data_IF_396313440984
#
_entry.id   IF_396313440984
#
_cell.length_a   1.000
_cell.length_b   1.000
_cell.length_c   1.000
_cell.angle_alpha   90.00
_cell.angle_beta   90.00
_cell.angle_gamma   90.00
#
_symmetry.space_group_name_H-M   'P 1'
#
loop_
_entity.id
_entity.type
_entity.pdbx_description
1 polymer ?
#
# COMPACT_ATOMS: atom_id res chain seq x y z
N UNK A 1 24.50 -9.70 -64.69
CA UNK A 1 23.55 -8.92 -64.24
C UNK A 1 23.41 -9.42 -62.56
N UNK A 2 24.12 -8.72 -61.64
CA UNK A 2 24.06 -8.48 -60.39
C UNK A 2 23.22 -8.69 -59.58
N UNK A 3 22.04 -9.46 -59.30
CA UNK A 3 21.08 -9.23 -57.85
C UNK A 3 21.60 -8.63 -56.61
N UNK A 4 21.06 -7.86 -56.15
CA UNK A 4 21.82 -7.27 -55.06
C UNK A 4 20.68 -7.90 -54.25
N UNK A 5 21.11 -8.23 -52.84
CA UNK A 5 19.92 -8.91 -52.32
C UNK A 5 19.62 -7.71 -50.81
N UNK A 6 18.63 -7.21 -50.87
CA UNK A 6 18.56 -6.36 -49.46
C UNK A 6 18.36 -7.05 -48.82
N UNK A 7 18.88 -7.41 -47.53
CA UNK A 7 18.33 -7.51 -46.25
C UNK A 7 17.69 -6.66 -45.22
N UNK A 8 16.31 -6.87 -44.91
CA UNK A 8 15.90 -6.26 -44.29
C UNK A 8 15.94 -6.55 -43.01
N UNK A 9 16.27 -5.59 -42.05
CA UNK A 9 16.52 -5.93 -40.70
C UNK A 9 15.25 -5.49 -40.12
N UNK A 10 14.08 -6.12 -39.59
CA UNK A 10 13.38 -5.81 -38.73
C UNK A 10 14.04 -5.66 -37.13
N UNK A 11 13.90 -4.13 -37.03
CA UNK A 11 14.53 -4.43 -35.67
C UNK A 11 13.01 -4.60 -34.68
N UNK A 12 13.14 -5.57 -33.98
CA UNK A 12 11.83 -6.06 -33.37
C UNK A 12 11.60 -4.57 -32.03
N UNK A 13 10.54 -4.40 -31.96
CA UNK A 13 9.92 -3.57 -31.15
C UNK A 13 10.10 -4.04 -29.69
N UNK A 14 11.44 -3.37 -28.69
CA UNK A 14 11.09 -3.66 -27.14
C UNK A 14 9.77 -4.35 -26.62
N UNK A 15 9.95 -5.57 -26.29
CA UNK A 15 8.71 -6.10 -26.01
C UNK A 15 8.01 -4.85 -24.36
N UNK A 16 6.91 -4.32 -24.33
CA UNK A 16 6.49 -3.84 -23.17
C UNK A 16 6.88 -4.23 -22.21
N UNK A 17 7.30 -3.83 -21.01
CA UNK A 17 7.21 -4.34 -19.73
C UNK A 17 5.66 -4.60 -19.17
N UNK A 18 5.93 -5.67 -18.44
CA UNK A 18 4.19 -5.73 -17.98
C UNK A 18 4.10 -4.74 -17.13
N UNK A 19 2.78 -4.40 -16.30
CA UNK A 19 2.45 -3.68 -15.55
C UNK A 19 3.17 -3.77 -13.80
N UNK A 20 3.32 -3.16 -13.24
CA UNK A 20 4.30 -3.02 -11.74
C UNK A 20 2.23 -3.79 -10.96
N UNK A 21 2.38 -4.99 -10.47
CA UNK A 21 1.64 -5.55 -9.76
C UNK A 21 1.89 -4.98 -8.27
N UNK A 22 0.74 -4.05 -7.89
CA UNK A 22 0.70 -3.64 -6.58
C UNK A 22 -0.33 -4.51 -5.78
N UNK A 23 -0.80 -4.60 -4.40
CA UNK A 23 -1.96 -4.69 -3.62
C UNK A 23 -1.91 -3.78 -2.46
N UNK A 24 -3.11 -3.27 -2.15
CA UNK A 24 -3.44 -2.40 -1.12
C UNK A 24 -4.46 -3.34 -0.08
N UNK A 25 -3.95 -4.15 0.98
CA UNK A 25 -3.77 -4.52 1.89
C UNK A 25 -4.17 -3.90 3.62
N UNK A 26 -5.28 -3.86 3.77
CA UNK A 26 -6.08 -2.81 4.51
C UNK A 26 -7.13 -2.91 5.58
N UNK A 27 -7.90 -2.24 5.50
CA UNK A 27 -9.58 -2.38 6.15
C UNK A 27 -10.50 -1.53 5.66
N UNK A 28 -10.79 -0.89 6.19
CA UNK A 28 -12.28 0.35 5.42
C UNK A 28 -11.36 0.80 5.09
N UNK A 29 -10.75 1.71 5.16
CA UNK A 29 -9.85 2.55 4.60
C UNK A 29 -9.34 2.51 3.50
N UNK A 30 -8.88 1.27 3.44
CA UNK A 30 -8.28 0.46 1.99
C UNK A 30 -9.52 0.29 1.11
N UNK A 31 -10.47 -0.62 1.49
CA UNK A 31 -11.90 -0.97 1.14
C UNK A 31 -12.58 0.40 0.20
N UNK A 32 -12.70 1.30 0.97
CA UNK A 32 -13.79 2.24 0.46
C UNK A 32 -14.83 2.50 0.74
N UNK A 33 -15.04 2.68 2.60
CA UNK A 33 -16.28 2.22 3.40
C UNK A 33 -17.06 2.97 2.98
N UNK A 34 -18.27 2.84 2.01
CA UNK A 34 -19.06 3.75 1.95
C UNK A 34 -19.27 4.55 0.70
N UNK A 35 -18.13 4.29 -0.11
CA UNK A 35 -17.96 5.24 -1.51
C UNK A 35 -17.93 4.24 -2.39
N UNK A 36 -18.65 4.49 -3.67
CA UNK A 36 -17.95 3.77 -5.22
C UNK A 36 -16.93 3.34 -5.05
N UNK A 37 -16.52 2.20 -5.64
CA UNK A 37 -15.38 1.39 -6.11
C UNK A 37 -14.35 2.20 -6.63
N UNK A 38 -14.89 2.73 -7.82
CA UNK A 38 -13.91 3.93 -8.40
C UNK A 38 -13.28 5.23 -7.60
N UNK A 39 -14.19 5.21 -6.77
CA UNK A 39 -13.82 6.50 -5.27
C UNK A 39 -13.18 5.59 -4.69
N UNK A 40 -12.50 4.84 -4.21
CA UNK A 40 -11.67 3.72 -3.11
C UNK A 40 -10.28 4.21 -3.23
N UNK A 41 -9.61 4.26 -2.07
CA UNK A 41 -8.07 4.53 -2.49
C UNK A 41 -7.38 3.65 -3.33
N UNK A 42 -7.19 2.42 -3.44
CA UNK A 42 -6.86 1.95 -4.35
C UNK A 42 -6.60 2.59 -5.68
N UNK A 43 -8.04 2.63 -5.59
CA UNK A 43 -8.97 2.64 -7.47
C UNK A 43 -8.17 4.30 -7.89
N UNK A 44 -8.32 5.05 -6.48
CA UNK A 44 -7.74 7.15 -7.18
C UNK A 44 -5.78 6.97 -7.01
N UNK A 45 -5.45 6.10 -6.60
CA UNK A 45 -4.19 5.84 -6.34
C UNK A 45 -3.62 5.55 -7.64
N UNK A 46 -3.98 4.30 -8.78
CA UNK A 46 -3.90 3.56 -9.76
C UNK A 46 -3.53 5.31 -10.05
N UNK A 47 -5.05 5.26 -10.64
CA UNK A 47 -5.19 6.83 -11.41
C UNK A 47 -4.36 7.83 -11.54
N UNK A 48 -4.01 7.86 -10.06
CA UNK A 48 -3.14 9.32 -10.11
C UNK A 48 -1.33 8.65 -10.75
N UNK A 49 -1.09 7.55 -10.68
CA UNK A 49 0.55 6.95 -10.56
C UNK A 49 0.21 6.57 -12.30
N UNK A 50 -0.60 6.20 -13.01
CA UNK A 50 -1.14 6.59 -14.17
C UNK A 50 -0.91 7.58 -14.99
N UNK A 51 -1.62 8.47 -14.45
CA UNK A 51 -1.74 10.10 -15.00
C UNK A 51 0.16 10.50 -14.76
N UNK A 52 0.93 10.04 -14.18
CA UNK A 52 2.18 10.48 -13.89
C UNK A 52 2.97 9.67 -14.66
N UNK A 53 2.54 8.85 -15.10
CA UNK A 53 3.27 7.79 -16.49
C UNK A 53 3.95 6.19 -16.11
N UNK A 54 3.35 5.93 -14.89
CA UNK A 54 3.56 4.76 -14.50
C UNK A 54 2.52 3.78 -14.96
N UNK A 55 3.25 2.72 -15.42
CA UNK A 55 2.60 1.44 -15.97
C UNK A 55 2.35 0.48 -14.50
N UNK A 56 1.29 0.64 -13.59
CA UNK A 56 0.46 -0.17 -12.63
C UNK A 56 -0.67 -0.93 -12.78
N UNK A 57 -1.04 -1.51 -11.63
CA UNK A 57 -1.83 -2.05 -11.63
C UNK A 57 -2.03 -2.37 -9.74
N UNK A 58 -3.15 -1.84 -8.84
CA UNK A 58 -3.60 -1.94 -8.03
C UNK A 58 -4.84 -3.33 -7.33
N UNK A 59 -4.33 -3.74 -6.60
CA UNK A 59 -5.66 -4.69 -6.17
C UNK A 59 -6.17 -3.87 -5.12
N UNK A 60 -7.03 -3.95 -4.54
CA UNK A 60 -8.25 -3.34 -3.82
C UNK A 60 -8.14 -4.70 -2.88
N UNK A 61 -7.38 -5.23 -1.83
CA UNK A 61 -7.60 -6.01 -0.92
C UNK A 61 -7.73 -5.75 0.97
N UNK A 62 -8.59 -4.34 0.54
CA UNK A 62 -9.66 -3.92 2.02
C UNK A 62 -10.50 -4.71 2.35
N UNK A 63 -10.56 -4.74 3.81
CA UNK A 63 -11.87 -5.82 4.41
C UNK A 63 -12.14 -4.59 5.83
N UNK A 64 -13.58 -4.31 5.29
CA UNK A 64 -14.17 -3.48 6.26
C UNK A 64 -13.98 -4.24 7.48
N UNK A 65 -13.40 -3.10 9.20
CA UNK A 65 -13.18 -4.01 10.22
C UNK A 65 -12.33 -4.99 10.39
N UNK A 66 -11.35 -4.48 9.48
CA UNK A 66 -10.26 -5.92 9.85
C UNK A 66 -9.32 -5.37 11.11
N UNK A 67 -8.54 -5.97 12.15
CA UNK A 67 -7.62 -5.73 13.05
C UNK A 67 -6.38 -6.17 11.74
N UNK A 68 -5.34 -6.22 12.58
CA UNK A 68 -3.75 -6.64 11.83
C UNK A 68 -4.33 -8.16 11.82
N UNK A 69 -4.47 -8.50 12.76
CA UNK A 69 -4.72 -10.38 13.08
C UNK A 69 -5.61 -10.71 11.66
N UNK A 70 -6.29 -9.86 11.43
CA UNK A 70 -7.59 -10.61 10.38
C UNK A 70 -6.59 -10.25 8.98
N UNK A 71 -6.27 -9.28 9.16
CA UNK A 71 -5.71 -9.21 7.78
C UNK A 71 -3.72 -10.45 7.72
N UNK A 72 -3.42 -10.70 8.59
CA UNK A 72 -2.60 -11.58 8.71
C UNK A 72 -3.05 -12.99 8.41
N UNK A 73 -4.29 -13.59 8.63
CA UNK A 73 -5.13 -14.22 8.89
C UNK A 73 -5.51 -15.04 6.73
N UNK A 74 -5.75 -13.83 6.19
CA UNK A 74 -5.75 -14.00 4.86
C UNK A 74 -4.91 -13.23 3.92
N UNK A 75 -3.80 -13.27 4.75
CA UNK A 75 -2.27 -12.67 3.84
C UNK A 75 -2.68 -13.23 2.33
N UNK A 76 -2.26 -14.49 2.58
CA UNK A 76 -1.91 -15.49 1.46
C UNK A 76 -2.30 -15.44 0.56
N UNK A 77 -3.97 -15.18 0.49
CA UNK A 77 -5.46 -15.90 -0.13
C UNK A 77 -5.35 -13.93 -0.42
N UNK A 78 -4.86 -12.70 0.28
CA UNK A 78 -5.24 -11.40 -0.37
C UNK A 78 -4.32 -11.31 -1.32
N UNK A 79 -2.38 -11.64 -1.04
CA UNK A 79 -1.44 -11.11 -1.67
C UNK A 79 -0.88 -12.31 -2.43
N UNK A 80 -1.79 -12.26 -3.78
CA UNK A 80 -1.28 -13.53 -4.96
C UNK A 80 -0.11 -13.51 -5.22
N UNK A 81 0.30 -14.58 -5.98
CA UNK A 81 1.81 -14.95 -6.41
C UNK A 81 1.84 -14.03 -7.87
N UNK A 82 3.20 -13.34 -8.14
CA UNK A 82 3.24 -12.11 -8.97
C UNK A 82 3.03 -10.52 -8.39
N UNK A 83 2.58 -11.05 -7.35
CA UNK A 83 2.52 -9.33 -6.41
C UNK A 83 3.96 -8.77 -6.24
N UNK A 84 4.19 -7.50 -6.59
CA UNK A 84 5.57 -7.25 -6.43
C UNK A 84 5.87 -6.23 -5.40
N UNK A 85 4.61 -5.58 -4.97
CA UNK A 85 4.73 -4.22 -3.74
C UNK A 85 3.60 -4.48 -3.04
N UNK A 86 3.55 -4.21 -1.66
CA UNK A 86 2.04 -4.10 -1.03
C UNK A 86 2.15 -3.26 0.13
N UNK A 87 1.09 -2.06 -0.34
CA UNK A 87 0.32 -0.94 0.58
C UNK A 87 -0.10 -1.71 2.04
N UNK A 88 0.49 -1.70 2.83
CA UNK A 88 0.42 -2.73 4.23
C UNK A 88 -1.06 -1.25 5.04
N UNK A 89 -2.06 -1.23 5.31
CA UNK A 89 -2.59 0.01 6.04
C UNK A 89 -3.44 -0.90 6.65
N UNK A 90 -3.35 -1.25 8.21
CA UNK A 90 -4.10 -1.79 9.16
C UNK A 90 -3.80 -1.41 10.43
N UNK A 91 -4.17 -1.61 11.25
CA UNK A 91 -4.40 -1.15 12.77
C UNK A 91 -5.08 0.02 13.56
N UNK A 92 -5.78 0.43 12.58
CA UNK A 92 -6.79 1.51 12.65
C UNK A 92 -7.83 0.73 13.98
N UNK A 93 -8.27 -0.21 13.82
CA UNK A 93 -9.56 -1.31 14.21
C UNK A 93 -8.97 -1.62 15.42
N UNK A 94 -7.69 -2.11 15.53
CA UNK A 94 -6.97 -2.42 17.14
C UNK A 94 -7.06 -1.62 17.73
N UNK A 95 -6.53 -0.58 17.50
CA UNK A 95 -6.76 0.78 18.08
C UNK A 95 -8.00 1.10 18.69
N UNK A 96 -9.03 0.75 18.06
CA UNK A 96 -10.04 1.26 18.33
C UNK A 96 -11.03 0.70 19.24
N UNK A 97 -10.54 -0.69 19.45
CA UNK A 97 -10.94 -1.78 20.12
C UNK A 97 -10.00 -2.08 21.06
N UNK A 98 -9.35 -1.15 21.04
CA UNK A 98 -8.21 -0.96 22.49
C UNK A 98 -7.67 -2.40 22.88
N UNK A 99 -6.94 -3.19 21.52
CA UNK A 99 -6.14 -4.30 21.74
C UNK A 99 -4.96 -3.93 22.22
N UNK A 100 -4.48 -4.50 22.59
CA UNK A 100 -2.40 -4.59 23.08
C UNK A 100 -2.02 -4.14 22.30
N UNK A 101 -1.08 -3.04 22.11
CA UNK A 101 -0.58 -2.28 20.86
C UNK A 101 0.78 -3.59 20.96
N UNK A 102 1.33 -4.41 21.82
CA UNK A 102 2.34 -5.79 21.48
C UNK A 102 1.92 -6.71 20.60
N UNK A 103 0.48 -6.78 20.71
CA UNK A 103 -0.30 -8.01 19.45
C UNK A 103 -0.53 -7.24 17.98
N UNK A 104 -0.46 -6.39 18.27
CA UNK A 104 -0.62 -5.29 16.74
C UNK A 104 0.22 -5.18 16.20
N UNK A 105 1.58 -4.92 17.24
CA UNK A 105 2.56 -5.05 16.78
C UNK A 105 3.18 -6.32 15.78
N UNK A 106 2.91 -7.53 17.05
CA UNK A 106 3.19 -8.88 16.33
C UNK A 106 2.95 -9.06 15.22
N UNK A 107 1.49 -8.56 14.98
CA UNK A 107 0.73 -9.11 14.01
C UNK A 107 1.41 -8.76 12.53
N UNK A 108 1.32 -7.13 12.80
CA UNK A 108 1.90 -6.16 11.90
C UNK A 108 3.09 -7.14 11.28
N UNK A 109 4.50 -7.15 12.21
CA UNK A 109 5.77 -7.73 12.10
C UNK A 109 5.54 -9.01 11.45
N UNK A 110 4.29 -10.29 11.75
CA UNK A 110 4.39 -10.94 10.82
C UNK A 110 4.09 -11.42 9.70
N UNK A 111 3.06 -9.93 9.12
CA UNK A 111 2.57 -9.60 8.13
C UNK A 111 4.30 -9.23 7.29
N UNK A 112 4.74 -8.32 7.60
CA UNK A 112 6.01 -7.78 6.76
C UNK A 112 6.91 -8.38 6.39
N UNK A 113 6.88 -9.45 7.84
CA UNK A 113 8.29 -10.61 7.52
C UNK A 113 7.83 -11.11 6.18
N UNK A 114 6.95 -11.74 6.29
CA UNK A 114 6.34 -12.96 5.20
C UNK A 114 6.23 -12.03 3.83
N UNK A 115 5.70 -11.01 3.78
CA UNK A 115 5.56 -10.42 2.80
C UNK A 115 6.98 -10.23 1.98
N UNK A 116 8.14 -9.82 2.96
CA UNK A 116 9.69 -9.70 2.65
C UNK A 116 9.86 -10.98 2.09
N UNK A 117 10.20 -11.77 2.64
CA UNK A 117 10.57 -13.18 2.94
C UNK A 117 10.29 -13.52 1.14
N UNK A 118 8.62 -13.62 0.76
CA UNK A 118 8.50 -14.04 -0.25
C UNK A 118 9.35 -12.76 -1.72
N UNK A 119 10.18 -11.94 -1.20
CA UNK A 119 10.53 -10.58 -1.80
C UNK A 119 9.69 -9.88 -2.16
N UNK A 120 8.50 -9.88 -1.98
CA UNK A 120 7.86 -8.23 -1.94
C UNK A 120 8.06 -6.89 -1.57
N UNK A 121 8.08 -6.12 -2.22
CA UNK A 121 8.44 -4.96 -1.52
C UNK A 121 7.24 -4.49 -0.57
N UNK A 122 8.08 -3.70 0.40
CA UNK A 122 6.51 -3.19 1.72
C UNK A 122 6.77 -1.58 1.53
N UNK A 123 5.33 -1.15 1.72
CA UNK A 123 5.09 0.39 2.29
C UNK A 123 4.34 0.16 3.06
N UNK A 124 4.42 0.21 4.23
CA UNK A 124 3.37 0.16 5.33
C UNK A 124 3.11 1.81 5.99
N UNK A 125 1.67 1.68 5.77
CA UNK A 125 0.99 3.12 5.74
C UNK A 125 0.35 3.11 7.53
N UNK A 126 1.34 4.01 8.38
CA UNK A 126 0.86 3.90 9.74
C UNK A 126 -0.04 4.36 10.10
N UNK A 127 -0.84 4.17 11.26
CA UNK A 127 -1.51 5.02 11.50
C UNK A 127 -1.66 5.30 13.49
N UNK A 128 -2.30 6.11 13.87
CA UNK A 128 -2.41 6.74 15.25
C UNK A 128 -3.30 6.59 16.07
N UNK A 129 -2.98 6.19 17.13
CA UNK A 129 -4.10 5.90 17.91
C UNK A 129 -4.76 7.08 18.87
N UNK A 130 -6.23 6.89 19.13
CA UNK A 130 -7.03 7.77 19.62
C UNK A 130 -6.69 8.12 21.03
N UNK A 131 -6.55 9.81 21.21
CA UNK A 131 -5.80 10.49 22.09
C UNK A 131 -6.58 9.82 23.38
N UNK A 132 -7.63 9.03 23.91
CA UNK A 132 -8.22 8.92 24.90
C UNK A 132 -8.00 7.45 25.69
N UNK A 133 -6.84 6.77 24.57
CA UNK A 133 -6.25 5.46 25.02
C UNK A 133 -4.98 5.82 26.08
N UNK A 134 -4.23 7.10 26.27
CA UNK A 134 -3.84 7.48 27.27
C UNK A 134 -2.24 7.15 26.33
N UNK A 135 -1.61 7.81 27.16
CA UNK A 135 -0.16 8.23 26.64
C UNK A 135 0.63 7.27 26.39
N UNK A 136 0.89 6.20 27.66
CA UNK A 136 1.48 4.48 27.22
C UNK A 136 0.99 4.30 26.30
N UNK A 137 -0.33 3.93 25.83
CA UNK A 137 -0.67 3.05 24.79
C UNK A 137 -0.52 3.57 23.27
N UNK A 138 -0.38 4.90 23.66
CA UNK A 138 -0.66 5.53 22.19
C UNK A 138 1.18 5.45 22.00
N UNK A 139 2.19 5.58 22.85
CA UNK A 139 3.35 5.86 22.67
C UNK A 139 3.81 4.55 22.01
N UNK A 140 3.03 3.28 22.30
CA UNK A 140 3.48 1.83 22.20
C UNK A 140 3.00 1.79 21.18
N UNK A 141 1.68 1.81 20.22
CA UNK A 141 1.09 2.27 18.95
C UNK A 141 1.47 3.18 18.41
N UNK A 142 1.38 4.26 18.51
CA UNK A 142 2.40 5.31 17.04
C UNK A 142 3.85 4.79 16.67
N UNK A 143 4.39 4.08 17.83
CA UNK A 143 5.75 3.68 17.35
C UNK A 143 6.65 2.46 16.84
N UNK A 144 5.41 1.86 16.34
CA UNK A 144 5.51 0.02 16.25
C UNK A 144 5.63 0.04 14.83
N UNK A 145 5.17 1.40 13.70
CA UNK A 145 5.14 1.17 12.65
C UNK A 145 6.74 1.51 11.96
N UNK A 146 7.17 2.75 12.37
CA UNK A 146 8.34 2.91 12.31
C UNK A 146 9.51 1.88 12.89
N UNK A 147 9.38 0.68 13.47
CA UNK A 147 10.01 -0.06 14.21
C UNK A 147 10.05 -1.19 13.27
N UNK A 148 8.95 -1.48 13.34
CA UNK A 148 8.99 -2.63 12.21
C UNK A 148 9.40 -2.27 10.38
N UNK A 149 8.99 -0.93 9.81
CA UNK A 149 9.53 -0.66 8.88
C UNK A 149 11.10 -0.72 8.82
N UNK A 150 11.62 -0.51 9.55
CA UNK A 150 13.12 -0.33 10.40
C UNK A 150 13.80 -1.97 10.40
N UNK A 151 13.45 -2.41 11.11
CA UNK A 151 13.44 -4.12 11.27
C UNK A 151 13.59 -4.66 9.64
N UNK A 152 12.78 -4.49 8.97
CA UNK A 152 12.66 -5.37 7.34
C UNK A 152 12.78 -4.15 6.31
N UNK A 153 13.71 -3.01 6.64
CA UNK A 153 13.91 -2.10 5.39
C UNK A 153 12.67 -1.71 4.72
N UNK A 154 11.26 -2.04 5.03
CA UNK A 154 10.01 -1.40 4.27
C UNK A 154 10.09 0.14 4.29
N UNK A 155 9.16 0.87 3.53
CA UNK A 155 9.05 2.10 3.46
C UNK A 155 7.66 2.42 4.46
N UNK A 156 7.73 3.45 5.07
CA UNK A 156 6.96 4.26 5.81
C UNK A 156 6.10 5.46 5.40
N UNK A 157 5.08 5.30 5.22
CA UNK A 157 4.19 6.46 5.35
C UNK A 157 3.78 7.19 6.58
N UNK A 158 4.10 7.87 7.69
CA UNK A 158 3.56 7.38 9.02
C UNK A 158 2.63 7.51 9.25
N UNK A 159 1.50 8.29 8.97
CA UNK A 159 0.10 8.27 8.92
C UNK A 159 -0.92 8.34 7.66
N UNK A 160 -1.46 7.60 7.55
CA UNK A 160 -2.50 7.21 6.66
C UNK A 160 -3.62 8.37 6.43
N UNK A 161 -3.99 8.81 7.41
CA UNK A 161 -5.13 9.80 7.44
C UNK A 161 -4.51 11.04 7.66
N UNK A 162 -3.24 11.37 7.20
CA UNK A 162 -2.66 13.03 6.96
C UNK A 162 -3.28 13.72 6.50
N UNK A 163 -3.69 14.82 7.07
CA UNK A 163 -4.47 15.92 6.76
C UNK A 163 -6.12 15.89 6.51
N UNK A 164 -6.52 14.85 6.94
CA UNK A 164 -8.33 14.15 6.51
C UNK A 164 -8.68 13.93 7.85
N UNK A 165 -7.51 13.16 8.81
CA UNK A 165 -8.46 13.09 10.32
C UNK A 165 -9.12 14.27 10.86
N UNK A 166 -10.30 13.98 11.39
CA UNK A 166 -10.53 15.32 12.31
C UNK A 166 -11.17 16.26 11.36
N UNK A 167 -11.43 16.19 10.04
CA UNK A 167 -11.94 17.50 8.85
C UNK A 167 -13.29 17.18 8.90
N UNK A 168 -14.05 17.14 8.94
CA UNK A 168 -15.32 17.38 8.92
C UNK A 168 -16.03 16.93 7.37
N UNK A 169 -15.06 17.74 6.24
CA UNK A 169 -15.52 18.25 5.26
C UNK A 169 -14.47 16.82 4.11
N UNK A 170 -13.68 16.12 4.93
CA UNK A 170 -13.00 15.34 4.24
C UNK A 170 -13.41 13.72 4.66
N UNK A 171 -14.12 13.86 5.77
CA UNK A 171 -14.84 12.76 6.33
C UNK A 171 -16.21 12.26 5.79
N UNK A 172 -16.69 11.15 6.35
CA UNK A 172 -18.38 11.02 6.63
C UNK A 172 -18.64 11.13 7.58
N UNK A 173 -20.18 11.64 7.56
CA UNK A 173 -20.91 11.41 8.45
C UNK A 173 -20.25 10.94 10.04
N UNK A 174 -19.58 9.71 9.92
CA UNK A 174 -19.43 8.93 11.41
C UNK A 174 -18.16 9.88 11.84
N UNK A 175 -17.60 10.37 10.88
CA UNK A 175 -16.09 11.11 11.64
C UNK A 175 -14.80 10.30 11.52
N UNK A 176 -14.77 9.17 11.07
CA UNK A 176 -13.59 8.10 10.74
C UNK A 176 -13.46 7.85 9.28
N UNK A 177 -14.56 7.59 8.73
CA UNK A 177 -13.65 7.10 7.05
C UNK A 177 -13.97 8.39 6.42
N UNK A 178 -13.23 9.18 5.45
CA UNK A 178 -12.77 9.64 4.76
C UNK A 178 -13.70 9.58 3.61
N UNK A 179 -14.00 10.68 3.35
CA UNK A 179 -15.33 10.99 2.20
C UNK A 179 -14.33 11.05 0.87
N UNK A 180 -14.83 10.99 -0.56
CA UNK A 180 -13.98 11.34 -1.90
C UNK A 180 -13.17 12.19 -1.73
N UNK A 181 -13.45 13.58 -1.29
CA UNK A 181 -12.58 14.30 -1.20
C UNK A 181 -11.64 14.24 -0.52
N UNK A 182 -11.63 13.80 0.78
CA UNK A 182 -10.52 12.84 1.87
C UNK A 182 -10.27 12.06 1.05
N UNK A 183 -10.19 11.04 0.29
CA UNK A 183 -9.53 10.03 -0.30
C UNK A 183 -8.71 10.52 -1.35
N UNK A 184 -8.52 11.76 -1.85
CA UNK A 184 -7.99 12.79 -2.95
C UNK A 184 -7.01 13.20 -2.28
N UNK A 185 -7.13 13.71 -1.17
CA UNK A 185 -6.30 14.52 -0.23
C UNK A 185 -5.04 13.19 0.42
N UNK A 186 -5.79 11.72 0.70
CA UNK A 186 -4.66 10.66 1.22
C UNK A 186 -3.67 10.46 0.36
N UNK A 187 -4.19 10.43 -0.91
CA UNK A 187 -3.85 9.49 -2.59
C UNK A 187 -2.88 10.80 -2.46
N UNK A 188 -3.18 12.30 -2.73
CA UNK A 188 -1.76 13.28 -2.92
C UNK A 188 -0.59 13.38 -2.16
N UNK A 189 -1.28 12.76 -1.08
CA UNK A 189 0.33 12.53 0.16
C UNK A 189 0.93 11.37 0.16
N UNK A 190 0.21 10.25 0.04
CA UNK A 190 1.56 9.27 0.18
C UNK A 190 1.84 8.91 -1.39
N UNK A 191 1.01 9.45 -2.52
CA UNK A 191 2.13 9.58 -3.84
C UNK A 191 3.69 9.29 -4.00
N UNK A 192 4.30 10.17 -3.56
CA UNK A 192 5.43 10.19 -2.97
C UNK A 192 6.43 8.96 -2.78
N UNK A 193 5.70 8.39 -1.76
CA UNK A 193 6.60 6.83 -0.96
C UNK A 193 5.81 5.82 -2.11
N UNK A 194 4.77 5.54 -2.61
CA UNK A 194 4.38 4.87 -3.80
C UNK A 194 5.09 4.99 -5.28
N UNK A 195 5.70 5.87 -4.96
CA UNK A 195 6.57 5.94 -6.39
C UNK A 195 8.06 5.88 -5.84
N UNK A 196 8.31 5.92 -4.73
CA UNK A 196 9.40 5.04 -3.79
C UNK A 196 9.25 3.85 -4.04
N UNK A 197 8.22 3.00 -3.79
CA UNK A 197 8.19 1.87 -3.92
C UNK A 197 8.23 0.88 -5.00
N UNK A 198 7.90 1.55 -6.00
CA UNK A 198 7.63 1.30 -7.40
C UNK A 198 9.47 1.79 -7.96
N UNK A 199 10.42 2.57 -7.62
CA UNK A 199 11.51 2.95 -8.29
C UNK A 199 12.09 1.71 -7.37
N UNK A 200 11.97 1.11 -6.41
CA UNK A 200 12.38 -0.23 -5.28
C UNK A 200 12.10 -1.26 -6.76
N UNK A 201 10.98 -1.55 -6.79
CA UNK A 201 10.66 -2.53 -7.62
C UNK A 201 11.53 -2.76 -8.92
N UNK A 202 11.12 -1.82 -9.79
CA UNK A 202 11.90 -1.25 -11.00
C UNK A 202 13.69 -1.94 -10.90
N UNK A 203 14.17 -1.14 -9.52
CA UNK A 203 15.36 -0.88 -9.45
C UNK A 203 15.96 -3.15 -9.10
N UNK A 204 14.68 -3.93 -8.48
CA UNK A 204 14.74 -4.82 -8.39
C UNK A 204 14.43 -6.01 -9.61
N UNK A 205 13.77 -5.85 -10.65
CA UNK A 205 13.41 -6.14 -11.80
C UNK A 205 14.73 -6.19 -12.89
N UNK A 206 15.42 -5.01 -12.62
CA UNK A 206 16.79 -4.64 -13.70
C UNK A 206 17.81 -5.66 -13.06
N UNK A 207 18.22 -5.81 -11.71
CA UNK A 207 18.76 -6.83 -11.43
C UNK A 207 18.70 -8.13 -11.79
N UNK A 208 17.46 -8.79 -11.73
CA UNK A 208 16.88 -10.17 -12.20
C UNK A 208 17.55 -10.32 -13.29
N UNK A 209 16.61 -9.69 -14.16
CA UNK A 209 16.95 -9.26 -15.91
C UNK A 209 18.41 -9.20 -16.66
N UNK A 210 19.21 -9.12 -15.56
CA UNK A 210 21.03 -9.19 -16.08
C UNK A 210 21.79 -10.01 -15.23
N UNK A 211 21.20 -11.04 -14.45
CA UNK A 211 21.87 -12.09 -14.17
C UNK A 211 21.34 -13.40 -14.99
#
# INVERSE_FOLDING_TARGET
MLGGLVAAAFLAAPAASEPIRLVALGDSLTAGYDLPPSAAFPARLEAALRARGHDVVIANAGVSGDTARAGLERLDWSVPDGTEGVIVELGANDALRGIDPARTHADLDAIVARLTERGIEVLIAGMLAPRNLGEAYRAAFDGMFAEIAGRHGALLYPFFLEGVATDPALNLADGIHPNADGVEVIVSRILPYVEDLIARIAARRARDSGG
#
